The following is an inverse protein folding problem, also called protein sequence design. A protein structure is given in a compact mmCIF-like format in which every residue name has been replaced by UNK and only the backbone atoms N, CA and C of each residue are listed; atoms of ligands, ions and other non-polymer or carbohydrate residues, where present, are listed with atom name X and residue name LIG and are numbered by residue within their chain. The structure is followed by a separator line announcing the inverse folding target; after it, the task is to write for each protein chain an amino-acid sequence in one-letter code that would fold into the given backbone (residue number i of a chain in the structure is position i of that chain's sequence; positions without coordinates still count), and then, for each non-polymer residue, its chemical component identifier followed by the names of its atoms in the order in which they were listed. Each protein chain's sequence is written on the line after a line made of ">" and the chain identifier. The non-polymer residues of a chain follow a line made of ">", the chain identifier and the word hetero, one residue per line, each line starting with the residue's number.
data_IF_680060834771
#
_entry.id   IF_680060834771
#
_cell.length_a   1.000
_cell.length_b   1.000
_cell.length_c   1.000
_cell.angle_alpha   90.00
_cell.angle_beta   90.00
_cell.angle_gamma   90.00
#
_symmetry.space_group_name_H-M   'P 1'
#
loop_
_entity.id
_entity.type
_entity.pdbx_description
1 polymer ?
#
# COMPACT_ATOMS: atom_id res chain seq x y z
N UNK A 1 -5.84 14.88 -3.85
CA UNK A 1 -5.01 13.70 -3.81
C UNK A 1 -5.67 12.33 -2.71
N UNK A 2 -5.95 11.39 -3.77
CA UNK A 2 -6.60 10.40 -2.87
C UNK A 2 -5.62 9.56 -1.78
N UNK A 3 -5.56 9.20 -0.90
CA UNK A 3 -4.67 8.78 -0.05
C UNK A 3 -5.66 8.26 1.76
N UNK A 4 -4.76 7.21 2.51
CA UNK A 4 -5.48 6.85 3.45
C UNK A 4 -4.36 6.38 4.61
N UNK A 5 -4.93 6.59 5.57
CA UNK A 5 -3.85 6.28 7.03
C UNK A 5 -4.43 5.32 7.95
N UNK A 6 -3.44 4.45 8.38
CA UNK A 6 -3.58 3.61 9.66
C UNK A 6 -2.71 3.58 10.60
N UNK A 7 -3.22 3.79 11.58
CA UNK A 7 -2.59 3.60 12.39
C UNK A 7 -2.09 2.51 13.46
N UNK A 8 -0.83 1.58 13.44
CA UNK A 8 -0.28 0.76 14.13
C UNK A 8 0.52 0.91 15.36
N UNK A 9 0.59 -0.50 15.93
CA UNK A 9 1.60 -0.74 17.18
C UNK A 9 2.71 -1.62 16.91
N UNK A 10 3.95 -1.33 16.91
CA UNK A 10 4.73 -2.73 17.28
C UNK A 10 5.06 -3.79 18.02
N UNK A 11 4.79 -4.74 17.50
CA UNK A 11 4.52 -6.25 18.71
C UNK A 11 6.08 -6.33 18.50
N UNK A 12 5.79 -7.36 19.68
CA UNK A 12 7.44 -7.83 20.52
C UNK A 12 8.09 -8.67 19.00
N UNK A 13 6.88 -9.75 18.46
CA UNK A 13 7.25 -10.54 17.55
C UNK A 13 7.54 -9.65 16.23
N UNK A 14 7.38 -8.58 16.09
CA UNK A 14 8.01 -7.96 14.92
C UNK A 14 9.64 -7.67 15.09
N UNK A 15 10.06 -8.28 15.66
CA UNK A 15 11.50 -7.44 16.50
C UNK A 15 12.64 -8.44 15.79
N UNK A 16 13.63 -8.07 15.38
CA UNK A 16 14.47 -9.15 14.94
C UNK A 16 15.72 -9.28 16.11
N UNK A 17 16.61 -9.80 16.18
CA UNK A 17 17.74 -10.18 16.69
C UNK A 17 18.18 -8.27 17.30
N UNK A 18 18.54 -7.39 16.44
CA UNK A 18 19.10 -6.45 17.03
C UNK A 18 18.23 -5.15 17.42
N UNK A 19 17.07 -5.98 18.01
CA UNK A 19 15.49 -5.31 18.49
C UNK A 19 15.17 -3.84 17.95
N UNK A 20 14.77 -4.40 16.78
CA UNK A 20 14.41 -3.36 16.01
C UNK A 20 13.61 -4.18 14.79
N UNK A 21 12.23 -3.55 14.05
CA UNK A 21 11.78 -4.24 13.82
C UNK A 21 11.96 -4.53 12.51
N UNK A 22 11.84 -6.33 12.08
CA UNK A 22 12.44 -6.63 11.30
C UNK A 22 12.22 -6.59 9.47
N UNK A 23 13.13 -6.11 8.83
CA UNK A 23 12.90 -4.98 7.82
C UNK A 23 12.00 -5.83 6.45
N UNK A 24 11.91 -7.18 6.61
CA UNK A 24 9.97 -8.08 6.17
C UNK A 24 9.09 -7.28 6.47
N UNK A 25 9.07 -7.32 7.84
CA UNK A 25 7.59 -6.95 8.01
C UNK A 25 7.14 -5.47 8.16
N UNK A 26 7.68 -4.82 7.14
CA UNK A 26 7.32 -3.06 6.47
C UNK A 26 6.56 -3.85 5.29
N UNK A 27 6.65 -4.97 4.87
CA UNK A 27 5.27 -5.14 3.35
C UNK A 27 4.20 -5.07 3.83
N UNK A 28 4.06 -5.76 5.49
CA UNK A 28 2.95 -5.95 5.68
C UNK A 28 2.28 -4.77 6.34
N UNK A 29 2.99 -3.76 6.79
CA UNK A 29 2.03 -2.44 7.18
C UNK A 29 2.02 -1.90 5.85
N UNK A 30 2.81 -1.79 5.05
CA UNK A 30 2.12 -1.18 3.61
C UNK A 30 1.26 -1.56 2.84
N UNK A 31 0.69 -3.01 3.02
CA UNK A 31 0.10 -3.70 2.57
C UNK A 31 -1.77 -3.24 3.51
N UNK A 32 -1.45 -2.97 4.76
CA UNK A 32 -2.66 -2.31 5.41
C UNK A 32 -2.88 -1.20 4.92
N UNK A 33 -2.20 -0.24 4.43
CA UNK A 33 -2.40 1.11 4.42
C UNK A 33 -2.73 1.05 3.00
N UNK A 34 -2.61 0.12 1.60
CA UNK A 34 -2.78 0.40 0.53
C UNK A 34 -4.47 -0.44 0.55
N UNK A 35 -4.70 -1.30 1.03
CA UNK A 35 -6.10 -1.84 1.52
C UNK A 35 -7.35 -1.02 1.49
N UNK A 36 -6.86 -0.35 2.82
CA UNK A 36 -7.42 0.79 3.40
C UNK A 36 -7.75 1.48 1.96
N UNK A 37 -6.37 2.48 1.44
CA UNK A 37 -6.55 3.19 0.50
C UNK A 37 -7.95 2.48 -0.89
N UNK A 38 -7.48 1.45 -1.04
CA UNK A 38 -8.35 0.86 -2.51
C UNK A 38 -9.62 0.96 -1.88
N UNK A 39 -10.02 0.28 -0.60
CA UNK A 39 -11.49 0.09 -0.26
C UNK A 39 -12.14 1.15 -0.13
N UNK A 40 -11.56 2.39 0.60
CA UNK A 40 -11.96 3.70 0.42
C UNK A 40 -12.13 4.55 -0.81
N UNK A 41 -11.92 4.03 -2.01
CA UNK A 41 -12.09 4.79 -3.26
C UNK A 41 -13.10 3.52 -4.13
N UNK A 42 -13.36 2.12 -3.22
CA UNK A 42 -14.59 1.33 -3.35
C UNK A 42 -14.24 0.18 -4.39
N UNK A 43 -12.92 0.05 -4.51
CA UNK A 43 -11.90 -0.68 -5.77
C UNK A 43 -10.94 -1.95 -4.62
N UNK A 44 -11.82 -2.45 -3.73
CA UNK A 44 -11.22 -3.19 -2.97
C UNK A 44 -11.28 -4.94 -3.31
N UNK A 45 -10.34 -5.36 -2.77
CA UNK A 45 -10.28 -7.08 -3.37
C UNK A 45 -10.96 -7.99 -4.34
N UNK A 46 -12.23 -7.76 -3.61
CA UNK A 46 -13.67 -8.16 -3.94
C UNK A 46 -14.12 -7.28 -5.85
N UNK A 47 -13.71 -6.43 -5.32
CA UNK A 47 -14.66 -5.66 -6.71
C UNK A 47 -13.37 -5.51 -7.71
N UNK A 48 -11.90 -6.04 -7.05
CA UNK A 48 -10.94 -6.39 -8.34
C UNK A 48 -11.42 -7.58 -9.11
N UNK A 49 -11.66 -8.41 -7.89
CA UNK A 49 -12.40 -9.83 -8.89
C UNK A 49 -13.28 -9.54 -9.20
N UNK A 50 -13.94 -9.17 -9.14
CA UNK A 50 -15.36 -8.40 -9.67
C UNK A 50 -15.15 -8.31 -10.93
N UNK A 51 -14.34 -6.78 -11.34
CA UNK A 51 -14.08 -6.66 -12.97
C UNK A 51 -13.00 -7.58 -13.25
N UNK A 52 -12.71 -8.40 -13.56
CA UNK A 52 -12.02 -10.07 -13.91
C UNK A 52 -10.48 -9.68 -13.86
N UNK A 53 -10.10 -8.86 -12.74
CA UNK A 53 -8.34 -8.40 -12.90
C UNK A 53 -7.36 -9.03 -11.76
N UNK A 54 -6.59 -9.31 -11.40
CA UNK A 54 -5.78 -9.66 -10.21
C UNK A 54 -4.66 -8.70 -10.83
N UNK A 55 -4.21 -8.20 -9.37
CA UNK A 55 -3.70 -6.89 -9.52
C UNK A 55 -2.13 -7.53 -8.75
N UNK A 56 -1.42 -8.19 -9.18
CA UNK A 56 0.25 -8.35 -8.81
C UNK A 56 0.85 -7.23 -8.73
N UNK A 57 1.45 -7.51 -7.37
CA UNK A 57 2.79 -6.39 -7.31
C UNK A 57 4.15 -6.65 -8.12
N UNK A 58 4.32 -5.33 -8.79
CA UNK A 58 5.81 -5.79 -10.00
C UNK A 58 7.01 -5.46 -9.52
N UNK A 59 6.47 -4.15 -9.18
CA UNK A 59 7.66 -3.59 -8.22
C UNK A 59 7.43 -3.12 -6.61
N UNK A 60 8.43 -3.31 -5.55
CA UNK A 60 8.30 -2.64 -4.22
C UNK A 60 10.19 -1.95 -4.13
N UNK A 61 9.54 -0.66 -3.83
CA UNK A 61 11.00 -0.66 -2.73
C UNK A 61 10.63 0.22 -1.57
N UNK A 62 11.55 0.23 -0.65
CA UNK A 62 11.63 0.61 0.65
C UNK A 62 12.77 1.17 1.35
N UNK A 63 13.09 2.55 1.48
CA UNK A 63 14.21 3.15 2.24
C UNK A 63 13.95 3.28 3.31
N UNK A 64 14.61 2.72 4.57
CA UNK A 64 14.61 2.48 5.93
C UNK A 64 15.43 3.68 6.18
N UNK A 65 14.42 4.99 6.44
CA UNK A 65 15.04 6.06 6.70
C UNK A 65 15.82 6.25 8.68
N UNK A 66 15.01 5.56 9.20
CA UNK A 66 14.77 5.22 10.52
C UNK A 66 14.21 3.90 11.29
N UNK A 67 14.68 3.44 12.01
CA UNK A 67 13.99 2.37 12.96
C UNK A 67 13.16 2.23 13.65
N UNK A 68 11.92 1.24 13.08
CA UNK A 68 10.82 0.97 14.18
C UNK A 68 11.24 0.42 15.65
N UNK A 69 10.64 0.70 16.41
CA UNK A 69 11.28 0.11 18.16
C UNK A 69 10.30 -0.67 18.69
N UNK A 70 10.62 -1.35 19.96
CA UNK A 70 9.29 -1.98 20.40
C UNK A 70 7.78 -1.36 20.81
N UNK A 71 7.19 -1.51 20.79
CA UNK A 71 5.53 -0.67 21.22
C UNK A 71 5.61 0.96 20.75
N UNK A 72 6.54 1.01 19.63
CA UNK A 72 5.95 2.25 18.84
C UNK A 72 4.78 2.08 18.29
N UNK A 73 3.92 3.65 18.45
CA UNK A 73 2.72 3.70 17.69
C UNK A 73 3.38 4.52 16.23
N UNK A 74 3.11 4.12 15.37
CA UNK A 74 3.15 4.49 13.94
C UNK A 74 1.96 4.63 12.82
N UNK A 75 2.10 5.86 12.07
CA UNK A 75 1.02 5.64 11.05
C UNK A 75 1.79 5.55 9.67
N UNK A 76 0.88 4.77 9.17
CA UNK A 76 1.36 4.42 7.77
C UNK A 76 0.18 4.99 6.64
N UNK A 77 0.75 6.01 5.68
CA UNK A 77 -0.06 6.80 4.53
C UNK A 77 0.17 6.01 3.32
N UNK A 78 -0.40 6.07 3.00
CA UNK A 78 -0.81 5.44 1.39
C UNK A 78 -1.15 6.73 0.70
N UNK A 79 -0.48 6.84 -0.69
CA UNK A 79 -1.14 7.92 -1.28
C UNK A 79 -1.11 7.34 -3.41
N UNK A 80 -1.77 7.56 -3.62
CA UNK A 80 -2.71 7.19 -4.69
C UNK A 80 -1.95 8.03 -5.77
N UNK A 81 -0.88 7.45 -6.18
CA UNK A 81 -0.12 8.57 -7.36
C UNK A 81 -0.01 8.03 -8.67
N UNK A 82 -0.84 7.23 -9.25
CA UNK A 82 -1.13 6.75 -10.68
C UNK A 82 -1.81 5.63 -10.59
N UNK A 83 -3.22 5.84 -11.55
CA UNK A 83 -4.28 4.82 -11.59
C UNK A 83 -4.92 4.33 -13.24
N UNK A 84 -4.04 5.20 -14.17
CA UNK A 84 -5.23 5.34 -15.39
C UNK A 84 -3.81 3.50 -16.19
N UNK A 85 -3.01 3.28 -16.37
CA UNK A 85 -2.09 2.55 -16.33
C UNK A 85 -1.94 1.22 -15.58
N UNK A 86 -1.64 1.82 -14.43
CA UNK A 86 -1.52 0.68 -13.53
C UNK A 86 -1.47 1.62 -12.22
N UNK A 87 -1.86 0.50 -11.02
CA UNK A 87 -1.60 1.45 -9.70
C UNK A 87 -0.06 1.87 -9.00
N UNK A 88 -0.23 3.01 -8.90
CA UNK A 88 1.36 3.00 -8.08
C UNK A 88 0.98 4.30 -6.85
N UNK A 89 1.46 3.62 -5.42
CA UNK A 89 1.20 3.68 -4.47
C UNK A 89 2.23 4.23 -4.00
N UNK A 90 2.59 5.12 -3.24
CA UNK A 90 3.57 5.69 -2.17
C UNK A 90 3.15 5.77 -0.75
N UNK A 91 4.16 5.73 0.20
CA UNK A 91 3.88 5.60 1.31
C UNK A 91 4.80 6.15 1.87
N UNK A 92 4.16 6.71 3.26
CA UNK A 92 5.22 6.95 4.41
C UNK A 92 4.68 6.65 5.60
N UNK A 93 5.94 5.77 6.28
CA UNK A 93 5.93 5.10 7.66
C UNK A 93 6.47 6.89 8.41
N UNK A 94 5.03 6.89 9.41
CA UNK A 94 5.56 8.26 10.40
C UNK A 94 5.48 7.85 12.33
N UNK A 95 6.15 8.50 12.97
CA UNK A 95 6.13 8.35 14.07
C UNK A 95 4.69 9.12 14.41
N UNK A 96 3.73 8.24 15.67
CA UNK A 96 2.62 9.14 15.69
C UNK A 96 2.73 10.07 16.65
N UNK A 97 3.98 10.44 17.28
CA UNK A 97 3.99 11.00 18.39
C UNK A 97 4.46 12.50 18.04
N UNK A 98 5.70 11.80 17.26
CA UNK A 98 6.65 13.41 16.90
C UNK A 98 6.06 13.76 15.03
N UNK A 99 5.49 12.99 14.09
CA UNK A 99 5.15 13.17 12.79
C UNK A 99 6.82 12.43 12.15
N UNK A 100 7.77 12.42 12.69
CA UNK A 100 8.83 12.08 11.81
C UNK A 100 8.85 11.13 10.82
N UNK A 101 9.25 11.23 9.87
CA UNK A 101 9.39 10.17 8.68
C UNK A 101 10.27 9.07 9.03
N UNK A 102 9.71 7.86 9.27
CA UNK A 102 10.51 7.01 9.53
C UNK A 102 10.77 5.57 7.95
N UNK A 103 10.29 5.77 7.15
CA UNK A 103 10.02 4.75 5.98
C UNK A 103 9.62 5.60 4.62
N UNK A 104 9.95 5.72 4.08
CA UNK A 104 9.37 6.11 2.30
C UNK A 104 9.16 4.69 1.62
N UNK A 105 8.28 4.55 1.22
CA UNK A 105 7.81 3.48 -0.15
C UNK A 105 7.24 3.18 -0.70
N UNK A 106 7.24 2.59 -2.07
CA UNK A 106 6.50 2.62 -3.39
C UNK A 106 6.08 1.19 -4.12
N UNK A 107 5.08 1.24 -4.63
CA UNK A 107 4.01 -0.11 -5.12
C UNK A 107 3.78 0.10 -6.20
N UNK A 108 3.97 -0.60 -7.19
CA UNK A 108 3.48 -0.69 -8.65
C UNK A 108 3.27 -1.98 -8.64
N UNK A 109 1.80 -1.90 -9.07
CA UNK A 109 0.67 -3.16 -9.72
C UNK A 109 0.05 -2.88 -11.05
N UNK A 110 0.07 -4.21 -11.53
CA UNK A 110 -0.39 -4.05 -12.81
C UNK A 110 -1.26 -5.05 -12.90
N UNK A 111 -2.64 -4.26 -14.25
CA UNK A 111 -3.90 -5.66 -13.76
C UNK A 111 -3.21 -6.35 -14.75
N UNK A 112 -3.45 -7.49 -14.31
CA UNK A 112 -3.90 -9.26 -15.43
C UNK A 112 -4.98 -9.27 -15.27
N UNK A 113 -5.57 -10.57 -16.54
CA UNK A 113 -6.65 -11.19 -16.61
C UNK A 113 -6.94 -11.99 -16.15
N UNK A 114 -7.76 -12.23 -15.14
CA UNK A 114 -7.89 -13.59 -14.18
C UNK A 114 -8.26 -14.12 -15.54
N UNK A 115 -9.30 -14.29 -16.35
CA UNK A 115 -9.31 -15.35 -17.26
C UNK A 115 -8.43 -15.69 -19.06
N UNK A 116 -8.01 -14.64 -18.94
CA UNK A 116 -6.68 -15.19 -19.94
C UNK A 116 -5.25 -15.23 -19.56
N UNK A 117 -4.93 -14.43 -18.00
CA UNK A 117 -3.41 -14.33 -17.41
C UNK A 117 -2.62 -13.19 -18.36
N UNK A 118 -3.20 -12.38 -19.28
CA UNK A 118 -2.85 -11.61 -19.83
C UNK A 118 -2.59 -10.33 -19.13
N UNK A 119 -1.39 -9.23 -19.35
CA UNK A 119 -1.52 -7.79 -18.68
C UNK A 119 -2.36 -6.75 -19.43
N UNK A 120 -2.99 -6.25 -18.97
CA UNK A 120 -3.23 -5.26 -19.36
C UNK A 120 -2.93 -3.62 -19.26
N UNK A 121 -2.93 -3.10 -20.61
CA UNK A 121 -1.61 -1.64 -20.73
C UNK A 121 -2.54 -0.36 -20.31
N UNK A 122 -3.76 -1.04 -19.84
CA UNK A 122 -5.10 -0.09 -19.27
C UNK A 122 -5.42 -0.50 -18.22
N UNK A 123 -5.62 0.48 -17.09
CA UNK A 123 -6.56 0.15 -16.01
C UNK A 123 -7.83 -0.01 -16.48
N UNK A 124 -8.96 -1.37 -15.85
CA UNK A 124 -9.91 -1.28 -16.11
C UNK A 124 -10.73 -0.27 -15.69
N UNK A 125 -12.00 -0.08 -16.27
CA UNK A 125 -12.72 1.00 -16.25
C UNK A 125 -13.81 0.96 -14.67
N UNK A 126 -13.93 -0.42 -14.26
CA UNK A 126 -14.24 0.05 -12.86
C UNK A 126 -13.11 0.70 -12.03
N UNK A 127 -11.63 0.69 -12.38
CA UNK A 127 -10.76 1.18 -11.29
C UNK A 127 -11.13 2.81 -11.39
N UNK A 128 -10.73 3.04 -12.86
CA UNK A 128 -10.88 4.32 -13.43
C UNK A 128 -12.40 5.27 -12.62
N UNK A 129 -13.44 4.84 -12.77
CA UNK A 129 -14.98 5.53 -12.75
C UNK A 129 -14.91 5.38 -10.92
N UNK A 130 -14.14 4.69 -10.54
CA UNK A 130 -13.74 4.71 -8.53
C UNK A 130 -12.65 5.69 -8.43
N UNK A 131 -11.74 5.69 -8.85
CA UNK A 131 -11.22 7.06 -8.50
C UNK A 131 -11.80 8.32 -9.09
N UNK A 132 -12.20 8.36 -10.32
CA UNK A 132 -12.47 10.05 -10.66
C UNK A 132 -13.79 9.98 -9.91
N UNK A 133 -14.42 9.15 -9.22
CA UNK A 133 -15.66 9.71 -8.10
C UNK A 133 -15.18 9.93 -6.77
N UNK A 134 -13.79 10.06 -6.57
CA UNK A 134 -13.69 10.43 -5.67
C UNK A 134 -12.13 11.72 -5.43
N UNK A 135 -11.88 12.05 -6.80
CA UNK A 135 -11.21 13.34 -7.40
C UNK A 135 -12.30 14.81 -7.34
#
# INVERSE_FOLDING_TARGET
>A
MISAEVTLQTQFYDLDPMKIVWHGNYVRYLEQARAALLAGIGYGYREMEASGFAWPIVELSIKYVRPLKLSQKFVVRATLTEYENRICVTYLVLDAASGQTLTKARTVQLAVSIETGEMAFESPQELVACVRSHL
#
